data_IF_527118297397
#
_entry.id   IF_527118297397
#
_cell.length_a   1.000
_cell.length_b   1.000
_cell.length_c   1.000
_cell.angle_alpha   90.00
_cell.angle_beta   90.00
_cell.angle_gamma   90.00
#
_symmetry.space_group_name_H-M   'P 1'
#
loop_
_entity.id
_entity.type
_entity.pdbx_description
1 polymer ?
#
# COMPACT_ATOMS: atom_id res chain seq x y z
N UNK A 1 2.78 -24.36 -12.66
CA UNK A 1 3.33 -23.38 -11.41
C UNK A 1 4.61 -22.54 -12.12
N UNK A 2 5.21 -21.23 -11.84
CA UNK A 2 6.12 -20.88 -12.29
C UNK A 2 7.52 -21.28 -11.80
N UNK A 3 9.19 -20.66 -12.27
CA UNK A 3 10.04 -21.16 -11.19
C UNK A 3 10.23 -20.09 -9.99
N UNK A 4 10.83 -20.48 -9.51
CA UNK A 4 11.16 -19.59 -8.05
C UNK A 4 11.52 -19.01 -7.86
N UNK A 5 12.45 -18.34 -9.12
CA UNK A 5 12.94 -17.08 -9.66
C UNK A 5 12.25 -16.45 -9.86
N UNK A 6 11.52 -16.45 -11.07
CA UNK A 6 9.84 -15.81 -11.43
C UNK A 6 9.09 -15.24 -9.96
N UNK A 7 9.02 -16.28 -9.44
CA UNK A 7 8.11 -16.11 -8.39
C UNK A 7 8.58 -14.94 -7.72
N UNK A 8 9.82 -15.48 -7.07
CA UNK A 8 10.19 -13.78 -6.43
C UNK A 8 10.32 -12.29 -6.96
N UNK A 9 10.67 -12.62 -8.14
CA UNK A 9 10.39 -11.30 -8.99
C UNK A 9 9.00 -11.07 -9.20
N UNK A 10 8.04 -11.55 -9.19
CA UNK A 10 6.55 -10.88 -9.27
C UNK A 10 5.94 -10.92 -8.09
N UNK A 11 6.65 -11.63 -6.95
CA UNK A 11 5.59 -11.41 -5.49
C UNK A 11 6.14 -10.78 -4.33
N UNK A 12 7.61 -9.92 -4.33
CA UNK A 12 8.30 -9.37 -4.04
C UNK A 12 8.04 -7.40 -3.88
N UNK A 13 7.04 -7.11 -3.33
CA UNK A 13 6.45 -5.24 -3.47
C UNK A 13 7.00 -4.83 -3.02
N UNK A 14 8.01 -5.02 -2.06
CA UNK A 14 8.48 -3.58 -1.16
C UNK A 14 9.73 -2.90 -2.19
N UNK A 15 10.32 -1.68 -1.53
CA UNK A 15 10.98 -0.92 -2.18
C UNK A 15 12.47 -1.82 -2.70
N UNK A 16 12.32 -0.75 -4.36
CA UNK A 16 13.88 -1.26 -4.96
C UNK A 16 13.42 -3.01 -5.48
N UNK A 17 12.10 -3.57 -5.54
CA UNK A 17 11.88 -4.99 -6.13
C UNK A 17 10.94 -4.55 -7.74
N UNK A 18 11.16 -5.28 -8.56
CA UNK A 18 10.39 -4.62 -9.98
C UNK A 18 9.24 -5.14 -9.77
N UNK A 19 8.33 -5.84 -9.00
CA UNK A 19 6.98 -5.94 -8.53
C UNK A 19 6.81 -4.42 -7.74
N UNK A 20 7.69 -4.15 -6.81
CA UNK A 20 7.41 -3.03 -5.76
C UNK A 20 7.36 -1.77 -7.16
N UNK A 21 8.29 -1.75 -7.64
CA UNK A 21 8.32 -0.30 -8.68
C UNK A 21 7.58 -0.28 -9.96
N UNK A 22 6.74 -1.27 -9.86
CA UNK A 22 5.70 -2.11 -10.72
C UNK A 22 4.42 -1.00 -10.30
N UNK A 23 4.09 -1.44 -9.09
CA UNK A 23 2.72 -0.94 -8.28
C UNK A 23 2.66 0.37 -8.17
N UNK A 24 3.86 0.77 -8.15
CA UNK A 24 3.85 2.42 -7.55
C UNK A 24 3.58 2.98 -8.26
N UNK A 25 3.72 2.44 -9.98
CA UNK A 25 2.11 3.52 -10.74
C UNK A 25 1.24 3.55 -11.14
N UNK A 26 0.59 2.61 -10.12
CA UNK A 26 -0.97 2.59 -9.72
C UNK A 26 -1.42 3.04 -8.34
N UNK A 27 -2.58 3.75 -8.31
CA UNK A 27 -3.08 4.23 -6.87
C UNK A 27 -4.04 2.79 -6.96
N UNK A 28 -3.97 2.76 -5.33
CA UNK A 28 -4.46 1.40 -4.83
C UNK A 28 -5.34 2.17 -3.33
N UNK A 29 -6.60 0.98 -3.51
CA UNK A 29 -7.48 1.76 -2.30
C UNK A 29 -6.54 1.02 -1.23
N UNK A 30 -7.16 1.72 -0.10
CA UNK A 30 -6.31 1.53 0.97
C UNK A 30 -7.54 0.92 2.20
N UNK A 31 -7.97 2.08 2.27
CA UNK A 31 -9.49 1.46 3.46
C UNK A 31 -10.90 2.77 2.63
N UNK A 32 -11.88 2.08 3.61
CA UNK A 32 -13.43 3.07 3.12
C UNK A 32 -13.31 4.11 4.38
N UNK A 33 -13.82 4.98 3.55
CA UNK A 33 -14.43 6.96 3.94
C UNK A 33 -14.57 6.22 5.28
N UNK A 34 -15.79 5.63 5.46
CA UNK A 34 -16.08 4.93 6.91
C UNK A 34 -15.51 4.50 7.74
N UNK A 35 -14.15 4.23 7.50
CA UNK A 35 -13.34 3.66 8.24
C UNK A 35 -12.78 4.60 9.38
N UNK A 36 -12.05 6.15 8.55
CA UNK A 36 -11.83 7.35 9.14
C UNK A 36 -12.56 7.93 10.05
N UNK A 37 -13.85 7.83 9.82
CA UNK A 37 -15.08 8.71 10.76
C UNK A 37 -14.91 7.71 12.37
N UNK A 38 -14.23 6.39 12.15
CA UNK A 38 -14.29 5.89 13.61
C UNK A 38 -12.86 6.03 13.99
N UNK A 39 -12.14 6.30 14.00
CA UNK A 39 -10.98 6.03 14.00
C UNK A 39 -9.58 7.39 12.93
N UNK A 40 -9.56 9.03 13.37
CA UNK A 40 -9.18 9.86 13.12
C UNK A 40 -7.76 9.62 12.40
N UNK A 41 -6.87 8.65 12.86
CA UNK A 41 -5.60 8.41 12.33
C UNK A 41 -5.09 7.12 12.21
N UNK A 42 -5.08 6.31 11.31
CA UNK A 42 -4.72 5.15 11.23
C UNK A 42 -3.56 4.39 10.64
N UNK A 43 -2.45 3.74 11.68
CA UNK A 43 -1.25 3.78 10.59
C UNK A 43 -1.51 2.20 9.57
N UNK A 44 -0.90 2.97 8.59
CA UNK A 44 -1.00 1.78 7.68
C UNK A 44 0.44 1.17 6.89
N UNK A 45 -0.16 0.12 6.39
CA UNK A 45 1.83 -0.68 5.95
C UNK A 45 0.92 -0.71 4.46
N UNK A 46 1.65 -0.10 3.27
CA UNK A 46 1.94 0.02 2.03
C UNK A 46 3.22 -0.66 0.85
N UNK A 47 3.17 -1.94 0.31
CA UNK A 47 4.10 -1.56 -0.16
C UNK A 47 5.11 -1.91 0.44
N UNK A 48 5.44 -2.15 1.54
CA UNK A 48 6.19 -2.42 2.46
C UNK A 48 7.04 -0.93 3.22
N UNK A 49 6.23 -0.35 2.99
CA UNK A 49 6.59 1.33 3.78
C UNK A 49 5.25 1.36 4.87
N UNK A 50 5.40 2.03 6.00
CA UNK A 50 4.99 2.37 7.00
C UNK A 50 4.28 3.99 7.14
N UNK A 51 3.15 3.81 6.62
CA UNK A 51 2.47 5.13 6.13
C UNK A 51 1.16 5.22 7.65
N UNK A 52 0.71 6.78 7.52
CA UNK A 52 -0.01 7.66 8.31
C UNK A 52 -0.96 7.90 8.21
N UNK A 53 -2.55 7.38 7.61
CA UNK A 53 -3.35 7.68 6.91
C UNK A 53 -4.38 8.26 8.35
N UNK A 54 -5.37 10.00 7.85
CA UNK A 54 -6.01 10.35 8.45
C UNK A 54 -7.06 11.63 7.73
N UNK A 55 -7.59 12.05 8.23
CA UNK A 55 -8.57 12.81 7.87
C UNK A 55 -8.32 14.33 8.10
N UNK A 56 -7.77 15.13 7.78
CA UNK A 56 -7.68 16.59 7.76
C UNK A 56 -9.05 17.25 8.27
N UNK A 57 -9.13 18.66 9.07
CA UNK A 57 -10.39 19.48 9.65
C UNK A 57 -10.40 19.77 8.74
N UNK A 58 -10.73 19.64 7.16
CA UNK A 58 -10.82 20.36 6.03
C UNK A 58 -12.12 19.26 5.55
N UNK A 59 -11.82 17.50 5.72
CA UNK A 59 -12.17 16.72 5.13
C UNK A 59 -11.83 16.12 4.16
N UNK A 60 -10.46 16.34 4.06
CA UNK A 60 -9.34 15.80 2.68
C UNK A 60 -8.62 14.69 3.72
#
# INVERSE_FOLDING_TARGET
MVSAAENETLTRVGPSTPCGELMRRYWHPITGSSHLSRKKVVPIRLLGEDLVLYRDLRGQ
#
